data_IF_931583459429
#
_entry.id   IF_931583459429
#
_cell.length_a   1.000
_cell.length_b   1.000
_cell.length_c   1.000
_cell.angle_alpha   90.00
_cell.angle_beta   90.00
_cell.angle_gamma   90.00
#
_symmetry.space_group_name_H-M   'P 1'
#
loop_
_entity.id
_entity.type
_entity.pdbx_description
1 polymer ?
#
# COMPACT_ATOMS: atom_id res chain seq x y z
N UNK A 1 -20.57 2.72 -27.03
CA UNK A 1 -20.33 3.71 -28.38
C UNK A 1 -20.30 2.75 -29.32
N UNK A 2 -20.71 3.14 -30.56
CA UNK A 2 -20.75 2.57 -31.72
C UNK A 2 -19.40 2.52 -32.71
N UNK A 3 -19.28 1.83 -33.55
CA UNK A 3 -18.14 1.33 -34.23
C UNK A 3 -18.21 2.61 -35.31
N UNK A 4 -19.22 3.10 -35.68
CA UNK A 4 -19.05 4.75 -36.31
C UNK A 4 -18.34 5.43 -35.42
N UNK A 5 -18.86 5.92 -34.39
CA UNK A 5 -18.41 7.22 -33.46
C UNK A 5 -16.98 6.83 -33.19
N UNK A 6 -16.63 5.84 -33.27
CA UNK A 6 -15.00 5.62 -32.78
C UNK A 6 -14.38 6.35 -33.69
N UNK A 7 -15.04 5.68 -35.13
CA UNK A 7 -13.91 6.06 -36.69
C UNK A 7 -13.99 7.58 -36.61
N UNK A 8 -15.07 8.28 -36.15
CA UNK A 8 -15.53 9.71 -35.80
C UNK A 8 -13.93 10.29 -35.05
N UNK A 9 -14.20 9.69 -33.85
CA UNK A 9 -13.16 10.11 -32.96
C UNK A 9 -11.88 10.09 -33.38
N UNK A 10 -11.28 8.46 -34.24
CA UNK A 10 -9.78 8.15 -34.27
C UNK A 10 -9.64 9.36 -35.76
N UNK A 11 -10.58 9.91 -37.02
CA UNK A 11 -10.22 10.49 -37.83
C UNK A 11 -10.04 12.02 -36.83
N UNK A 12 -10.80 12.19 -36.20
CA UNK A 12 -10.42 13.71 -35.19
C UNK A 12 -9.42 14.26 -34.95
N UNK A 13 -9.12 12.39 -33.92
CA UNK A 13 -7.24 12.74 -33.87
C UNK A 13 -6.45 12.72 -34.59
N UNK A 14 -6.66 12.19 -35.68
CA UNK A 14 -5.89 12.29 -37.05
C UNK A 14 -5.61 13.96 -38.07
N UNK A 15 -6.71 14.23 -37.39
CA UNK A 15 -7.27 15.60 -38.01
C UNK A 15 -5.36 16.50 -37.46
N UNK A 16 -5.33 16.24 -36.22
CA UNK A 16 -3.97 17.07 -35.55
C UNK A 16 -2.76 16.44 -35.46
N UNK A 17 -2.81 15.40 -36.12
CA UNK A 17 -1.53 14.27 -36.53
C UNK A 17 -1.44 14.35 -37.91
N UNK A 18 -1.04 14.98 -38.59
CA UNK A 18 -1.29 14.81 -40.26
C UNK A 18 -0.16 14.25 -41.05
N UNK A 19 0.84 13.86 -40.02
CA UNK A 19 1.96 12.53 -40.62
C UNK A 19 1.28 11.23 -40.34
N UNK A 20 0.08 11.43 -40.05
CA UNK A 20 0.08 10.05 -39.22
C UNK A 20 -1.54 9.17 -40.18
N UNK A 21 -1.77 9.80 -41.18
CA UNK A 21 -2.93 9.84 -41.28
C UNK A 21 -2.89 8.66 -42.77
N UNK A 22 -2.37 8.55 -43.07
CA UNK A 22 -1.50 7.14 -44.20
C UNK A 22 -1.62 6.18 -43.53
N UNK A 23 -2.08 6.12 -42.17
CA UNK A 23 -1.82 4.37 -41.74
C UNK A 23 -2.90 3.83 -40.92
N UNK A 24 -2.88 2.23 -41.33
CA UNK A 24 -4.23 1.62 -40.75
C UNK A 24 -5.03 2.03 -39.94
N UNK A 25 -6.18 2.90 -40.09
CA UNK A 25 -7.41 3.29 -39.32
C UNK A 25 -8.12 2.06 -38.73
N UNK A 26 -8.13 1.18 -39.26
CA UNK A 26 -8.90 0.15 -39.13
C UNK A 26 -8.56 -0.86 -37.88
N UNK A 27 -7.16 -0.84 -37.28
CA UNK A 27 -6.55 -1.36 -36.41
C UNK A 27 -6.90 -0.27 -34.72
N UNK A 28 -6.38 0.63 -35.23
CA UNK A 28 -6.99 1.75 -34.13
C UNK A 28 -8.18 1.99 -33.73
N UNK A 29 -9.04 1.58 -34.69
CA UNK A 29 -10.52 1.95 -34.17
C UNK A 29 -10.95 0.40 -33.14
N UNK A 30 -10.22 -0.40 -34.26
CA UNK A 30 -10.45 -1.94 -33.10
C UNK A 30 -9.93 -2.22 -31.66
N UNK A 31 -9.02 -1.32 -31.33
CA UNK A 31 -8.13 -0.67 -30.40
C UNK A 31 -9.24 0.06 -29.16
N UNK A 32 -9.40 0.83 -30.17
CA UNK A 32 -10.44 2.33 -29.05
C UNK A 32 -11.57 2.13 -28.95
N UNK A 33 -11.92 1.01 -29.70
CA UNK A 33 -13.64 0.09 -29.58
C UNK A 33 -13.44 -0.91 -28.69
N UNK A 34 -12.58 -1.37 -28.51
CA UNK A 34 -12.12 -2.16 -27.12
C UNK A 34 -12.07 -2.15 -25.56
N UNK A 35 -11.35 -0.86 -25.70
CA UNK A 35 -10.97 0.18 -24.87
C UNK A 35 -11.97 1.13 -24.09
N UNK A 36 -12.89 2.17 -25.09
CA UNK A 36 -13.70 3.24 -25.23
C UNK A 36 -15.22 2.52 -25.13
N UNK A 37 -16.05 1.63 -25.30
CA UNK A 37 -16.64 0.84 -25.41
C UNK A 37 -17.57 1.32 -24.57
N UNK A 38 -16.79 1.35 -23.12
CA UNK A 38 -17.29 1.12 -22.02
C UNK A 38 -18.51 2.77 -21.29
N UNK A 39 -17.80 4.05 -22.09
CA UNK A 39 -18.07 5.45 -21.66
C UNK A 39 -18.78 5.82 -23.17
N UNK A 40 -19.69 6.83 -22.48
CA UNK A 40 -20.88 7.98 -23.53
C UNK A 40 -19.76 8.72 -24.32
N UNK A 41 -20.32 8.54 -25.26
CA UNK A 41 -20.15 9.49 -26.66
C UNK A 41 -19.17 10.71 -26.80
N UNK A 42 -19.88 11.42 -25.98
CA UNK A 42 -19.64 13.04 -25.20
C UNK A 42 -18.54 12.87 -24.21
N UNK A 43 -18.31 12.13 -23.34
CA UNK A 43 -17.48 12.06 -22.55
C UNK A 43 -16.02 11.72 -23.18
N UNK A 44 -16.14 10.89 -23.93
CA UNK A 44 -15.07 10.43 -24.77
C UNK A 44 -14.72 11.86 -25.69
N UNK A 45 -15.55 12.55 -26.82
CA UNK A 45 -15.18 13.34 -26.99
C UNK A 45 -14.43 14.18 -26.34
N UNK A 46 -14.86 14.45 -25.01
CA UNK A 46 -14.28 15.96 -24.44
C UNK A 46 -13.14 15.59 -23.84
N UNK A 47 -12.70 14.18 -23.89
CA UNK A 47 -11.71 13.59 -23.11
C UNK A 47 -10.73 13.73 -24.01
N UNK A 48 -11.14 13.35 -25.01
CA UNK A 48 -9.99 13.65 -26.53
C UNK A 48 -9.53 14.69 -26.85
N UNK A 49 -10.54 15.83 -26.69
CA UNK A 49 -10.49 17.03 -26.89
C UNK A 49 -9.10 17.61 -26.05
N UNK A 50 -9.53 17.19 -25.08
CA UNK A 50 -8.49 17.60 -23.26
C UNK A 50 -7.18 16.90 -23.88
N UNK A 51 -7.11 15.69 -24.64
CA UNK A 51 -5.75 15.34 -24.42
C UNK A 51 -5.22 16.36 -25.60
N UNK A 52 -5.95 16.48 -26.83
CA UNK A 52 -5.44 17.24 -28.38
C UNK A 52 -4.95 18.60 -28.09
N UNK A 53 -5.10 19.10 -26.93
CA UNK A 53 -4.92 20.79 -26.50
C UNK A 53 -3.44 20.41 -25.92
N UNK A 54 -3.04 19.45 -25.45
CA UNK A 54 -2.04 19.35 -24.19
C UNK A 54 -0.72 18.37 -25.55
N UNK A 55 -1.19 17.84 -26.16
CA UNK A 55 -0.78 16.56 -27.03
C UNK A 55 0.57 16.82 -27.59
N UNK A 56 1.63 16.52 -27.29
CA UNK A 56 2.90 16.41 -28.31
C UNK A 56 3.05 15.22 -29.30
N UNK A 57 2.56 14.55 -29.33
CA UNK A 57 2.32 12.70 -29.83
C UNK A 57 1.23 12.32 -29.90
N UNK A 58 0.72 11.49 -30.57
CA UNK A 58 -0.83 10.82 -30.89
C UNK A 58 -1.25 10.08 -29.59
N UNK A 59 -2.27 10.24 -29.23
CA UNK A 59 -3.24 10.25 -27.99
C UNK A 59 -3.15 8.66 -27.68
N UNK A 60 -2.98 8.01 -26.43
CA UNK A 60 -2.81 6.71 -26.34
C UNK A 60 -4.04 6.70 -25.43
N UNK A 61 -5.17 5.43 -25.54
CA UNK A 61 -6.11 5.39 -25.05
C UNK A 61 -6.23 5.55 -22.94
N UNK A 62 -4.68 5.29 -22.45
CA UNK A 62 -4.48 5.86 -21.49
C UNK A 62 -4.47 7.31 -20.64
N UNK A 63 -3.94 8.08 -21.83
CA UNK A 63 -4.44 9.77 -21.94
C UNK A 63 -6.12 9.91 -22.27
N UNK A 64 -6.66 9.43 -23.09
CA UNK A 64 -8.09 9.59 -23.09
C UNK A 64 -8.65 9.39 -21.52
N UNK A 65 -8.39 8.08 -21.44
CA UNK A 65 -9.31 7.44 -20.41
C UNK A 65 -9.07 8.60 -18.68
N UNK A 66 -7.55 8.80 -18.46
CA UNK A 66 -7.05 9.35 -17.79
C UNK A 66 -8.14 10.98 -18.08
N UNK A 67 -8.16 11.32 -19.22
CA UNK A 67 -8.83 12.70 -19.00
C UNK A 67 -10.26 12.48 -18.89
N UNK A 68 -11.08 11.42 -19.44
CA UNK A 68 -12.19 10.59 -19.31
C UNK A 68 -12.84 11.18 -17.56
N UNK A 69 -11.61 10.06 -16.70
CA UNK A 69 -12.09 9.96 -15.04
C UNK A 69 -11.75 11.84 -14.69
N UNK A 70 -11.15 12.22 -15.25
CA UNK A 70 -10.61 14.06 -14.77
C UNK A 70 -12.05 15.04 -14.91
N UNK A 71 -12.44 14.37 -15.77
CA UNK A 71 -13.93 15.35 -16.23
C UNK A 71 -14.97 14.49 -15.81
N UNK A 72 -15.58 13.66 -15.36
CA UNK A 72 -16.47 12.75 -14.92
C UNK A 72 -16.36 12.37 -13.25
N UNK A 73 -15.37 12.48 -12.66
CA UNK A 73 -14.88 12.27 -11.37
C UNK A 73 -15.03 13.45 -10.11
N UNK A 74 -16.04 13.48 -8.95
CA UNK A 74 -15.62 14.56 -8.67
C UNK A 74 -14.13 14.58 -7.94
N UNK A 75 -14.29 15.70 -7.50
CA UNK A 75 -12.93 16.31 -6.65
C UNK A 75 -12.42 16.10 -5.91
N UNK A 76 -11.24 15.34 -5.77
CA UNK A 76 -10.73 14.21 -5.11
C UNK A 76 -10.35 15.08 -3.69
N UNK A 77 -10.77 14.56 -2.62
CA UNK A 77 -10.25 15.15 -1.51
C UNK A 77 -8.89 15.33 -1.57
N UNK A 78 -8.43 16.29 -0.85
CA UNK A 78 -6.61 16.70 -0.94
C UNK A 78 -6.14 15.75 0.78
N UNK A 79 -5.44 15.81 0.55
CA UNK A 79 -4.21 14.93 2.01
C UNK A 79 -4.74 15.86 3.14
N UNK A 80 -4.31 17.11 2.55
CA UNK A 80 -5.12 18.32 4.08
C UNK A 80 -6.09 18.23 3.86
N UNK A 81 -7.34 18.44 3.55
CA UNK A 81 -8.35 18.46 3.81
C UNK A 81 -8.75 17.02 4.48
N UNK A 82 -8.34 16.06 4.42
CA UNK A 82 -8.63 14.81 5.12
C UNK A 82 -7.89 15.18 6.49
N UNK A 83 -6.87 15.34 6.48
CA UNK A 83 -6.45 15.60 7.79
C UNK A 83 -6.92 16.68 8.47
N UNK A 84 -7.18 17.32 8.06
CA UNK A 84 -7.81 18.05 9.31
C UNK A 84 -9.75 17.42 9.46
N UNK A 85 -9.94 17.19 8.66
CA UNK A 85 -11.25 16.30 9.39
C UNK A 85 -10.61 15.19 10.39
N UNK A 86 -9.83 14.91 10.51
CA UNK A 86 -9.23 13.18 11.36
C UNK A 86 -8.99 14.01 12.40
N UNK A 87 -7.91 15.47 12.47
CA UNK A 87 -8.10 16.46 13.71
C UNK A 87 -9.16 17.18 14.18
N UNK A 88 -9.73 17.02 13.65
CA UNK A 88 -11.27 17.90 14.05
C UNK A 88 -12.77 16.83 14.40
N UNK A 89 -12.07 15.51 14.42
CA UNK A 89 -12.43 14.71 14.91
C UNK A 89 -11.78 14.04 15.83
N UNK A 90 -10.66 14.28 15.97
CA UNK A 90 -9.96 14.13 17.34
C UNK A 90 -9.74 15.18 18.26
N UNK A 91 -10.38 16.34 18.39
CA UNK A 91 -11.01 17.37 19.15
C UNK A 91 -12.31 17.11 19.69
N UNK A 92 -12.83 16.86 19.14
CA UNK A 92 -14.28 16.64 19.66
C UNK A 92 -14.37 15.32 20.04
N UNK A 93 -14.19 14.17 19.92
CA UNK A 93 -14.27 12.61 20.46
C UNK A 93 -13.24 12.27 21.43
N UNK A 94 -11.63 13.07 21.35
CA UNK A 94 -11.10 12.40 21.76
C UNK A 94 -10.31 10.98 21.99
N UNK A 95 -9.56 10.74 23.19
CA UNK A 95 -9.36 9.51 23.13
C UNK A 95 -10.38 7.94 23.17
N UNK A 96 -10.97 8.20 24.00
CA UNK A 96 -12.15 7.19 24.36
C UNK A 96 -13.06 6.60 23.15
N UNK A 97 -13.31 7.80 22.56
CA UNK A 97 -14.90 7.42 21.72
C UNK A 97 -14.38 7.32 20.35
N UNK A 98 -13.91 6.53 20.15
CA UNK A 98 -13.13 5.99 18.78
C UNK A 98 -14.04 5.75 17.44
N UNK A 99 -15.02 5.02 18.08
CA UNK A 99 -16.09 4.46 16.86
C UNK A 99 -17.19 5.37 16.86
N UNK A 100 -17.33 6.19 17.81
CA UNK A 100 -18.27 7.50 17.16
C UNK A 100 -17.24 8.98 16.18
N UNK A 101 -16.03 8.62 16.07
CA UNK A 101 -15.45 9.32 15.94
C UNK A 101 -15.49 8.80 13.83
N UNK A 102 -14.71 7.67 14.08
CA UNK A 102 -14.73 6.90 12.93
C UNK A 102 -16.19 6.89 12.13
N UNK A 103 -17.35 7.15 12.81
CA UNK A 103 -18.77 6.80 12.27
C UNK A 103 -18.98 8.47 11.58
N UNK A 104 -18.22 9.07 12.06
CA UNK A 104 -18.92 11.05 11.88
C UNK A 104 -17.80 11.29 10.34
N UNK A 105 -16.78 10.34 10.01
CA UNK A 105 -15.88 10.64 9.20
C UNK A 105 -16.48 10.12 7.79
N UNK A 106 -15.86 10.45 6.60
CA UNK A 106 -16.02 9.95 5.42
C UNK A 106 -15.43 8.34 5.31
N UNK A 107 -15.65 7.02 4.28
CA UNK A 107 -15.71 6.12 4.69
C UNK A 107 -13.84 5.92 4.30
N UNK A 108 -13.39 6.36 3.21
CA UNK A 108 -12.11 6.65 2.63
C UNK A 108 -11.27 7.46 3.96
N UNK A 109 -11.49 8.42 4.58
CA UNK A 109 -10.87 8.65 5.78
C UNK A 109 -10.81 7.89 6.85
N UNK A 110 -11.61 7.16 7.30
CA UNK A 110 -12.13 5.98 8.55
C UNK A 110 -11.28 4.98 7.96
N UNK A 111 -11.10 4.20 7.28
CA UNK A 111 -10.37 3.39 6.70
C UNK A 111 -8.77 3.45 6.96
N UNK A 112 -8.27 5.13 6.29
CA UNK A 112 -6.87 5.45 6.75
C UNK A 112 -6.50 5.48 8.27
N UNK A 113 -7.31 6.09 9.41
CA UNK A 113 -7.43 6.37 10.14
C UNK A 113 -7.25 5.01 11.05
N UNK A 114 -8.29 3.85 10.70
CA UNK A 114 -7.97 2.40 11.06
C UNK A 114 -7.16 1.78 10.78
N UNK A 115 -5.67 2.23 9.78
CA UNK A 115 -4.68 1.67 9.59
C UNK A 115 -3.98 2.39 10.13
N UNK A 116 -4.23 3.93 10.51
CA UNK A 116 -2.53 4.27 11.74
C UNK A 116 -3.16 3.83 13.00
N UNK A 117 -4.49 4.33 13.08
CA UNK A 117 -4.65 3.64 14.83
C UNK A 117 -5.09 4.77 15.39
N UNK A 118 -6.20 5.44 16.15
CA UNK A 118 -6.94 6.24 16.74
C UNK A 118 -6.29 6.43 17.65
N UNK A 119 -5.78 5.34 18.41
CA UNK A 119 -5.10 5.69 19.85
C UNK A 119 -4.14 6.04 19.33
N UNK A 120 -3.38 5.97 18.79
CA UNK A 120 -1.64 6.07 17.96
C UNK A 120 -2.39 7.89 17.56
N UNK A 121 -2.66 7.72 16.91
CA UNK A 121 -3.21 9.22 16.17
C UNK A 121 -2.98 10.20 17.71
N UNK A 122 -4.10 10.13 18.62
CA UNK A 122 -4.16 11.00 19.42
C UNK A 122 -3.49 10.73 20.91
N UNK A 123 -2.70 9.70 20.73
CA UNK A 123 -1.29 9.98 21.46
C UNK A 123 -0.24 10.09 21.48
N UNK A 124 -0.02 10.74 19.88
CA UNK A 124 0.93 11.34 19.14
C UNK A 124 1.94 12.72 19.79
N UNK A 125 2.82 12.45 20.05
CA UNK A 125 3.65 13.84 20.46
C UNK A 125 4.10 14.88 19.31
N UNK A 126 4.54 13.80 18.28
CA UNK A 126 4.79 14.93 16.92
C UNK A 126 3.74 14.81 15.61
N UNK A 127 2.61 15.58 16.01
CA UNK A 127 1.46 15.82 14.84
C UNK A 127 1.96 16.26 13.63
N UNK A 128 3.28 16.90 13.48
CA UNK A 128 4.02 17.61 12.25
C UNK A 128 4.40 15.92 11.29
N UNK A 129 5.35 15.12 12.50
CA UNK A 129 5.58 13.96 11.68
C UNK A 129 4.79 13.07 10.95
N UNK A 130 3.89 12.41 12.01
CA UNK A 130 2.39 12.50 11.74
C UNK A 130 1.28 12.40 10.76
N UNK A 131 1.21 14.12 10.60
CA UNK A 131 0.79 14.37 9.49
C UNK A 131 1.42 14.39 8.16
N UNK A 132 3.37 14.21 7.80
CA UNK A 132 3.90 13.78 6.42
C UNK A 132 3.74 12.52 6.37
N UNK A 133 3.40 11.49 7.41
CA UNK A 133 3.29 10.41 7.00
C UNK A 133 1.79 9.72 6.33
N UNK A 134 1.01 10.46 7.18
CA UNK A 134 -0.28 10.01 6.97
C UNK A 134 -0.27 11.22 5.44
N UNK A 135 -0.10 11.93 5.22
CA UNK A 135 0.16 12.52 3.46
C UNK A 135 0.74 11.60 2.61
N UNK A 136 1.60 11.21 2.66
CA UNK A 136 2.64 10.09 1.77
C UNK A 136 1.40 8.74 1.99
N UNK A 137 0.52 8.36 3.06
CA UNK A 137 -0.03 7.33 2.79
C UNK A 137 -1.30 7.31 2.00
N UNK A 138 -1.84 8.93 2.57
CA UNK A 138 -3.58 9.09 1.37
C UNK A 138 -2.73 9.14 -0.12
N UNK A 139 -1.52 9.60 -0.03
CA UNK A 139 -1.64 10.24 -1.82
C UNK A 139 -1.25 8.77 -2.52
N UNK A 140 -0.65 7.77 -2.10
CA UNK A 140 -0.62 6.31 -2.22
C UNK A 140 -2.12 5.85 -2.58
N UNK A 141 -2.63 6.48 -1.60
CA UNK A 141 -4.70 5.65 -1.51
C UNK A 141 -5.02 6.17 -2.46
N UNK A 142 -5.33 7.23 -2.78
CA UNK A 142 -5.92 8.28 -3.63
C UNK A 142 -5.16 7.58 -5.44
N UNK A 143 -4.11 7.70 -5.32
CA UNK A 143 -3.16 7.10 -6.71
C UNK A 143 -3.56 6.08 -7.03
N UNK A 144 -4.01 4.75 -6.51
CA UNK A 144 -4.21 3.91 -6.71
C UNK A 144 -6.13 3.40 -7.18
N UNK A 145 -6.60 4.70 -5.57
CA UNK A 145 -8.36 5.04 -6.81
C UNK A 145 -8.22 5.19 -7.75
N UNK A 146 -7.27 6.02 -8.39
CA UNK A 146 -7.43 7.20 -9.62
C UNK A 146 -7.31 6.13 -10.63
N UNK A 147 -5.96 4.72 -10.27
CA UNK A 147 -5.54 4.07 -11.27
C UNK A 147 -6.64 3.19 -11.50
N UNK A 148 -7.65 2.61 -10.51
CA UNK A 148 -8.70 1.57 -10.78
C UNK A 148 -10.05 2.20 -11.36
N UNK A 149 -10.15 3.46 -10.87
CA UNK A 149 -10.92 4.84 -11.87
C UNK A 149 -10.65 4.57 -13.32
N UNK A 150 -9.44 4.53 -13.83
CA UNK A 150 -8.98 4.16 -15.50
C UNK A 150 -9.09 3.53 -15.90
N UNK A 151 -9.60 2.25 -15.24
CA UNK A 151 -9.63 0.57 -15.73
C UNK A 151 -11.08 0.39 -16.32
N UNK A 152 -11.29 -0.11 -17.28
CA UNK A 152 -12.49 -0.84 -17.65
C UNK A 152 -13.30 -0.76 -16.75
N UNK A 153 -14.57 -1.53 -16.85
CA UNK A 153 -15.12 -2.16 -15.64
C UNK A 153 -15.16 -3.53 -16.09
N UNK A 154 -15.12 -4.09 -16.83
CA UNK A 154 -14.72 -5.91 -16.60
C UNK A 154 -13.34 -6.05 -16.55
N UNK A 155 -12.26 -5.41 -16.87
CA UNK A 155 -10.89 -5.21 -16.18
C UNK A 155 -10.67 -5.41 -15.03
N UNK A 156 -11.57 -4.49 -14.35
CA UNK A 156 -11.48 -4.29 -13.10
C UNK A 156 -11.97 -5.19 -11.87
N UNK A 157 -13.28 -5.56 -12.99
CA UNK A 157 -14.12 -7.10 -12.04
C UNK A 157 -13.32 -7.79 -12.14
N UNK A 158 -12.18 -8.23 -13.31
CA UNK A 158 -11.36 -9.78 -13.41
C UNK A 158 -10.06 -9.61 -12.12
N UNK A 159 -9.30 -8.08 -11.93
CA UNK A 159 -8.75 -7.91 -10.67
C UNK A 159 -9.33 -7.80 -9.84
N UNK A 160 -10.29 -7.76 -9.34
CA UNK A 160 -11.03 -8.15 -8.10
C UNK A 160 -11.27 -9.61 -7.72
N UNK A 161 -11.40 -10.05 -8.82
CA UNK A 161 -11.89 -11.42 -8.46
C UNK A 161 -10.64 -12.48 -8.60
N UNK A 162 -9.59 -11.74 -9.58
CA UNK A 162 -8.42 -12.75 -9.36
C UNK A 162 -7.84 -12.35 -7.92
N UNK A 163 -7.57 -11.07 -7.22
CA UNK A 163 -7.28 -10.90 -5.88
C UNK A 163 -7.82 -11.57 -5.09
N UNK A 164 -9.46 -11.70 -5.21
CA UNK A 164 -9.81 -12.71 -4.11
C UNK A 164 -9.81 -13.85 -4.25
N UNK A 165 -9.13 -14.29 -5.22
CA UNK A 165 -8.86 -16.14 -5.88
C UNK A 165 -7.69 -16.04 -5.03
N UNK A 166 -6.43 -14.75 -4.86
CA UNK A 166 -5.23 -15.09 -4.64
C UNK A 166 -5.27 -14.45 -2.88
N UNK A 167 -6.55 -14.33 -2.40
CA UNK A 167 -6.90 -13.92 -0.83
C UNK A 167 -6.77 -15.23 -0.44
N UNK A 168 -5.78 -16.04 0.46
CA UNK A 168 -5.75 -17.06 1.38
C UNK A 168 -6.80 -17.39 1.62
N UNK A 169 -7.35 -18.45 1.49
CA UNK A 169 -9.08 -19.08 2.56
C UNK A 169 -8.73 -19.04 3.95
N UNK A 170 -9.07 -18.08 4.66
CA UNK A 170 -8.75 -18.24 5.97
C UNK A 170 -8.32 -17.44 6.87
N UNK A 171 -8.78 -15.96 7.05
CA UNK A 171 -8.54 -14.88 7.71
C UNK A 171 -10.25 -14.21 8.18
N UNK A 172 -11.14 -15.54 8.32
CA UNK A 172 -11.98 -15.08 8.78
C UNK A 172 -11.57 -13.90 10.55
N UNK A 173 -11.58 -13.13 10.87
CA UNK A 173 -11.20 -12.71 12.01
C UNK A 173 -12.56 -13.25 12.81
N UNK A 174 -12.36 -14.27 13.54
CA UNK A 174 -12.88 -14.44 14.81
C UNK A 174 -12.74 -13.11 15.21
N UNK A 175 -14.13 -12.88 15.88
CA UNK A 175 -13.87 -11.63 16.95
C UNK A 175 -13.25 -12.32 18.05
N UNK A 176 -11.56 -11.40 18.30
CA UNK A 176 -10.69 -11.77 19.16
C UNK A 176 -11.46 -11.94 20.28
N UNK A 177 -12.18 -12.83 21.21
CA UNK A 177 -12.38 -13.16 22.23
C UNK A 177 -11.73 -12.53 23.32
N UNK A 178 -12.63 -11.32 24.25
CA UNK A 178 -12.15 -10.79 24.95
C UNK A 178 -11.36 -11.59 26.17
N UNK A 179 -9.94 -11.39 26.27
CA UNK A 179 -9.18 -11.67 26.77
C UNK A 179 -10.18 -11.37 28.61
N UNK A 180 -10.83 -12.69 29.22
CA UNK A 180 -11.68 -11.77 30.83
C UNK A 180 -10.60 -10.98 31.44
N UNK A 181 -11.18 -9.88 31.73
CA UNK A 181 -10.09 -9.01 32.60
C UNK A 181 -9.22 -10.36 33.97
N UNK A 182 -8.09 -9.99 33.84
CA UNK A 182 -6.96 -10.85 35.51
C UNK A 182 -8.13 -10.21 36.51
N UNK A 183 -8.82 -11.16 37.25
CA UNK A 183 -9.28 -11.42 38.50
C UNK A 183 -8.65 -11.34 39.41
N UNK A 184 -8.03 -10.03 40.41
CA UNK A 184 -7.33 -10.21 41.47
C UNK A 184 -6.03 -11.14 42.22
N UNK A 185 -4.71 -10.67 41.42
CA UNK A 185 -3.80 -11.18 42.05
C UNK A 185 -3.75 -11.03 43.89
N UNK A 186 -3.71 -12.44 44.22
CA UNK A 186 -3.13 -12.39 45.63
C UNK A 186 -1.67 -12.06 45.98
N UNK A 187 -1.24 -11.90 47.20
CA UNK A 187 0.32 -11.32 47.51
C UNK A 187 1.31 -12.59 47.33
N UNK A 188 2.29 -12.02 46.66
CA UNK A 188 3.31 -12.72 46.52
C UNK A 188 3.89 -13.15 47.44
N UNK A 189 3.98 -14.71 47.79
CA UNK A 189 4.95 -15.49 48.45
C UNK A 189 5.71 -16.19 47.97
N UNK A 190 7.15 -16.40 47.79
CA UNK A 190 7.64 -18.16 47.64
C UNK A 190 7.45 -18.09 45.95
N UNK A 191 8.76 -17.75 45.12
CA UNK A 191 9.68 -18.73 44.78
C UNK A 191 9.60 -19.73 43.73
N UNK A 192 9.80 -19.15 42.26
CA UNK A 192 9.81 -20.03 41.10
C UNK A 192 10.51 -19.31 39.90
N UNK A 193 11.54 -20.30 39.78
CA UNK A 193 12.81 -19.57 39.14
C UNK A 193 12.42 -18.89 37.46
N UNK A 194 12.64 -18.13 36.92
CA UNK A 194 12.70 -17.44 35.82
C UNK A 194 13.42 -18.35 34.77
N UNK A 195 12.99 -18.93 33.83
CA UNK A 195 13.40 -19.23 32.29
C UNK A 195 14.37 -18.40 31.93
N UNK A 196 15.41 -18.26 31.17
CA UNK A 196 16.66 -17.50 30.83
C UNK A 196 16.25 -17.12 29.26
N UNK A 197 16.40 -15.71 28.75
CA UNK A 197 16.08 -15.29 27.88
C UNK A 197 16.67 -16.00 26.36
N UNK A 198 17.25 -17.18 26.69
CA UNK A 198 18.07 -17.58 25.33
C UNK A 198 16.97 -18.80 24.55
N UNK A 199 16.21 -19.28 25.20
CA UNK A 199 15.59 -20.58 25.19
C UNK A 199 14.42 -19.87 23.49
N UNK A 200 14.29 -18.53 23.90
CA UNK A 200 12.96 -17.89 22.62
C UNK A 200 13.95 -17.90 21.33
N UNK A 201 14.67 -17.51 21.45
CA UNK A 201 15.68 -17.00 20.24
C UNK A 201 15.93 -18.20 19.00
N UNK A 202 16.47 -19.41 20.02
CA UNK A 202 16.13 -20.89 19.60
C UNK A 202 15.26 -21.10 18.41
N UNK A 203 13.65 -20.97 19.08
CA UNK A 203 12.66 -21.69 18.86
C UNK A 203 12.62 -20.82 17.18
N UNK A 204 12.25 -19.62 17.42
CA UNK A 204 12.46 -18.91 16.20
C UNK A 204 13.25 -18.69 15.20
N UNK A 205 14.96 -18.75 15.41
CA UNK A 205 15.89 -19.29 14.40
C UNK A 205 15.25 -20.75 13.71
N UNK A 206 14.91 -21.51 14.12
CA UNK A 206 14.07 -22.86 13.68
C UNK A 206 13.24 -22.95 12.63
N UNK A 207 12.50 -21.71 13.05
CA UNK A 207 11.56 -21.60 12.13
C UNK A 207 11.75 -20.95 11.31
N UNK A 208 12.67 -19.79 10.75
CA UNK A 208 13.11 -19.11 9.68
C UNK A 208 14.20 -20.27 8.65
N UNK A 209 14.61 -21.04 9.28
CA UNK A 209 15.85 -22.01 8.42
C UNK A 209 15.03 -23.19 7.79
N UNK A 210 13.77 -23.76 8.58
CA UNK A 210 12.57 -24.59 7.83
C UNK A 210 12.00 -23.40 6.49
N UNK A 211 11.76 -22.51 6.61
CA UNK A 211 11.13 -21.79 5.80
C UNK A 211 12.65 -20.95 4.51
N UNK A 212 13.90 -21.46 4.90
CA UNK A 212 14.72 -20.98 3.58
C UNK A 212 14.93 -22.55 3.15
N UNK A 213 14.89 -23.26 3.77
CA UNK A 213 15.23 -24.88 3.63
C UNK A 213 13.83 -24.94 2.27
N UNK A 214 12.68 -25.06 2.30
CA UNK A 214 11.09 -24.57 1.58
C UNK A 214 11.33 -23.84 0.02
N UNK A 215 12.19 -22.91 0.12
CA UNK A 215 12.39 -21.78 -0.76
C UNK A 215 13.70 -22.14 -1.50
N UNK A 216 14.07 -23.05 -1.46
CA UNK A 216 15.56 -23.37 -2.01
C UNK A 216 15.18 -24.81 -3.06
N UNK A 217 14.16 -24.97 -3.11
CA UNK A 217 13.44 -26.59 -3.92
C UNK A 217 12.75 -25.86 -5.09
N UNK A 218 12.57 -24.49 -5.50
CA UNK A 218 11.51 -24.13 -6.89
C UNK A 218 12.27 -22.95 -7.41
N UNK A 219 13.71 -22.61 -7.26
CA UNK A 219 14.45 -22.15 -8.67
C UNK A 219 15.69 -21.73 -8.92
N UNK A 220 16.25 -22.05 -9.81
CA UNK A 220 17.60 -22.24 -10.33
C UNK A 220 18.48 -22.16 -10.04
N UNK A 221 19.84 -22.18 -10.52
CA UNK A 221 21.16 -22.23 -9.78
C UNK A 221 21.60 -20.58 -9.18
N UNK A 222 20.98 -19.66 -9.71
CA UNK A 222 21.09 -18.26 -9.09
C UNK A 222 20.27 -17.81 -8.04
N UNK A 223 19.42 -18.42 -7.82
CA UNK A 223 18.93 -18.81 -5.99
C UNK A 223 19.84 -18.83 -4.68
N UNK A 224 20.52 -20.21 -5.22
CA UNK A 224 21.31 -20.63 -4.17
C UNK A 224 22.75 -20.16 -3.98
N UNK A 225 23.35 -19.18 -5.04
CA UNK A 225 24.16 -18.39 -5.30
C UNK A 225 24.09 -16.78 -4.41
N UNK A 226 23.04 -16.62 -4.43
CA UNK A 226 22.53 -15.44 -3.23
C UNK A 226 22.16 -15.98 -1.70
N UNK A 227 21.68 -16.92 -1.75
CA UNK A 227 21.52 -17.81 -0.45
C UNK A 227 22.85 -17.37 0.14
N UNK A 228 23.23 -18.18 0.10
CA UNK A 228 25.63 -18.60 -0.13
C UNK A 228 26.29 -17.04 0.09
N UNK A 229 25.68 -16.09 -0.25
CA UNK A 229 26.01 -14.74 -0.12
C UNK A 229 25.42 -14.51 1.11
N UNK A 230 23.95 -14.21 1.52
CA UNK A 230 23.60 -13.90 2.31
C UNK A 230 23.99 -14.63 3.94
N UNK A 231 24.05 -15.55 3.52
CA UNK A 231 24.61 -16.34 4.91
C UNK A 231 26.08 -16.05 5.00
N UNK A 232 27.07 -15.45 4.02
CA UNK A 232 28.77 -15.15 4.36
C UNK A 232 28.09 -13.83 5.07
N UNK A 233 27.18 -13.20 4.50
CA UNK A 233 27.38 -11.35 4.95
C UNK A 233 26.69 -12.06 6.38
N UNK A 234 26.38 -12.45 7.29
CA UNK A 234 25.61 -12.54 8.12
C UNK A 234 26.77 -13.25 9.31
N UNK A 235 27.22 -14.16 8.72
CA UNK A 235 28.26 -14.59 9.27
C UNK A 235 29.75 -13.42 9.72
N UNK A 236 29.73 -12.43 8.57
CA UNK A 236 30.81 -11.56 8.93
C UNK A 236 30.24 -10.65 9.53
N UNK A 237 28.89 -10.28 9.81
CA UNK A 237 27.98 -9.27 10.96
C UNK A 237 27.86 -10.20 12.12
N UNK A 238 28.51 -11.56 12.57
CA UNK A 238 28.01 -12.56 13.86
C UNK A 238 29.42 -11.79 14.24
N UNK A 239 30.70 -11.87 13.54
CA UNK A 239 32.45 -11.84 13.68
C UNK A 239 32.10 -10.27 13.93
N UNK A 240 31.72 -9.19 13.92
CA UNK A 240 31.64 -8.11 14.05
C UNK A 240 31.08 -7.55 15.12
N UNK A 241 29.75 -8.24 15.42
CA UNK A 241 29.06 -7.94 17.30
C UNK A 241 30.13 -8.90 17.72
N UNK A 242 30.61 -10.18 17.75
CA UNK A 242 31.71 -10.88 18.66
C UNK A 242 32.99 -10.16 19.17
N UNK A 243 33.13 -8.99 17.90
CA UNK A 243 34.70 -7.95 18.21
C UNK A 243 34.09 -6.94 19.04
N UNK A 244 32.97 -6.33 19.11
CA UNK A 244 32.17 -5.27 19.83
C UNK A 244 31.88 -5.69 21.08
N UNK A 245 31.19 -6.72 21.04
CA UNK A 245 31.17 -7.17 22.89
C UNK A 245 32.75 -7.52 23.60
N UNK A 246 34.12 -7.88 22.50
CA UNK A 246 35.07 -8.20 23.46
C UNK A 246 36.04 -6.66 23.55
N UNK A 247 35.17 -5.76 23.21
CA UNK A 247 35.73 -4.25 23.76
C UNK A 247 35.26 -3.52 24.45
N UNK A 248 33.85 -3.85 24.51
CA UNK A 248 33.02 -3.06 25.63
C UNK A 248 33.22 -3.87 27.24
N UNK A 249 33.63 -5.14 26.92
CA UNK A 249 34.10 -6.00 28.48
C UNK A 249 35.58 -5.79 28.37
N UNK A 250 36.63 -4.96 27.81
CA UNK A 250 37.65 -4.89 28.28
C UNK A 250 37.77 -3.36 28.77
N UNK A 251 36.67 -2.44 28.48
CA UNK A 251 36.41 -0.95 29.10
C UNK A 251 35.92 -1.01 30.23
N UNK A 252 35.01 -1.85 30.16
CA UNK A 252 34.36 -2.38 31.65
C UNK A 252 35.07 -2.78 32.76
N UNK A 253 36.08 -3.20 32.00
CA UNK A 253 37.23 -3.88 33.62
C UNK A 253 38.09 -2.87 33.75
N UNK A 254 38.45 -1.72 32.97
CA UNK A 254 39.41 -0.98 33.31
C UNK A 254 38.96 0.34 34.73
N UNK A 255 37.08 1.02 34.22
CA UNK A 255 36.49 1.26 35.35
C UNK A 255 36.08 1.04 37.07
N UNK A 256 35.82 0.09 36.75
CA UNK A 256 35.57 -0.85 38.42
C UNK A 256 37.03 -1.11 39.21
N UNK A 257 38.62 -0.74 38.57
CA UNK A 257 39.78 -1.03 39.31
C UNK A 257 40.32 0.08 40.18
N UNK A 258 39.34 1.26 40.27
CA UNK A 258 39.69 2.44 40.68
C UNK A 258 38.95 3.30 41.87
N UNK A 259 37.98 2.53 42.25
CA UNK A 259 37.13 3.04 43.44
C UNK A 259 37.55 2.05 44.76
#
# INVERSE_FOLDING_TARGET
MTRQEIAQLVELAFANFPHLQNHSSARVCQLWEAALSDMPLQVAKNALVKVLVSARYFPTVAEIREAAVSLTAPPVMTALEAWHMVMNAVRRYGYYREQEALASLPADVADMVRRFGWREICACEEPDVMRGQFRRAWDTHAEGRRQLAVLPAPLRALIEAQAAACALPGTESEPVRAIPAPSAVPDPGSDAGEPAADDVAIAHIGKIRRILDAVTDDNGEETKQAAAAALYELAALRKERAKIGRKEGEEGKTQFAHA
#
